data_IF_749632950813
#
_entry.id   IF_749632950813
#
_cell.length_a   1.000
_cell.length_b   1.000
_cell.length_c   1.000
_cell.angle_alpha   90.00
_cell.angle_beta   90.00
_cell.angle_gamma   90.00
#
_symmetry.space_group_name_H-M   'P 1'
#
loop_
_entity.id
_entity.type
_entity.pdbx_description
1 polymer ?
#
# COMPACT_ATOMS: atom_id res chain seq x y z
N UNK A 1 -1.91 9.50 -12.43
CA UNK A 1 -2.54 8.36 -13.10
C UNK A 1 -1.64 8.04 -14.56
N UNK A 2 -1.35 8.92 -15.53
CA UNK A 2 -0.46 8.66 -16.77
C UNK A 2 0.76 8.48 -16.39
N UNK A 3 1.54 9.27 -14.99
CA UNK A 3 3.60 9.50 -14.78
C UNK A 3 3.56 8.48 -14.33
N UNK A 4 2.65 8.15 -13.34
CA UNK A 4 2.94 6.69 -12.61
C UNK A 4 3.12 5.62 -13.18
N UNK A 5 1.80 5.05 -14.48
CA UNK A 5 2.41 3.96 -15.22
C UNK A 5 2.93 3.84 -16.12
N UNK A 6 3.78 5.15 -16.85
CA UNK A 6 4.46 5.15 -17.54
C UNK A 6 6.02 4.69 -16.66
N UNK A 7 6.46 5.38 -15.75
CA UNK A 7 7.46 5.23 -14.67
C UNK A 7 7.55 3.92 -14.50
N UNK A 8 6.55 3.65 -14.04
CA UNK A 8 6.77 2.11 -13.26
C UNK A 8 6.84 0.88 -14.30
N UNK A 9 6.58 0.83 -16.14
CA UNK A 9 6.70 0.48 -16.63
C UNK A 9 8.00 0.39 -17.80
N UNK A 10 8.74 1.87 -17.58
CA UNK A 10 9.85 2.39 -18.10
C UNK A 10 11.00 1.63 -16.77
N UNK A 11 10.75 1.38 -15.74
CA UNK A 11 11.51 1.01 -14.55
C UNK A 11 11.61 -0.61 -14.03
N UNK A 12 10.83 -1.18 -14.73
CA UNK A 12 10.83 -2.77 -14.82
C UNK A 12 11.55 -3.25 -16.11
N UNK A 13 12.21 -2.22 -17.22
CA UNK A 13 12.82 -3.12 -18.33
C UNK A 13 14.24 -2.41 -18.56
N UNK A 14 14.27 -1.09 -18.45
CA UNK A 14 15.71 -0.63 -18.09
C UNK A 14 15.73 0.54 -18.22
N UNK A 15 16.43 1.14 -16.53
CA UNK A 15 16.88 2.49 -16.35
C UNK A 15 17.53 3.18 -17.52
N UNK A 16 19.45 2.42 -17.10
CA UNK A 16 19.86 3.38 -17.52
C UNK A 16 19.96 3.61 -19.43
N UNK A 17 19.24 3.07 -20.08
CA UNK A 17 19.34 3.27 -21.55
C UNK A 17 17.92 4.22 -22.10
N UNK A 18 16.94 4.47 -20.67
CA UNK A 18 16.17 5.10 -21.20
C UNK A 18 15.76 6.77 -20.26
N UNK A 19 17.02 6.49 -19.13
CA UNK A 19 17.12 7.99 -18.75
C UNK A 19 17.98 8.75 -19.16
N UNK A 20 19.14 7.95 -20.07
CA UNK A 20 19.71 9.33 -20.88
C UNK A 20 19.09 9.93 -21.87
N UNK A 21 17.90 9.50 -22.34
CA UNK A 21 16.98 10.42 -23.16
C UNK A 21 16.08 11.32 -22.67
N UNK A 22 16.12 11.58 -21.01
CA UNK A 22 15.26 12.75 -20.35
C UNK A 22 16.45 13.82 -19.65
N UNK A 23 15.67 14.84 -19.77
CA UNK A 23 17.19 15.86 -19.15
C UNK A 23 17.18 15.99 -17.92
N UNK A 24 15.90 16.05 -17.28
CA UNK A 24 15.87 16.08 -15.53
C UNK A 24 15.09 14.67 -14.92
N UNK A 25 15.70 13.38 -15.03
CA UNK A 25 15.50 12.59 -14.72
C UNK A 25 14.77 12.97 -12.94
N UNK A 26 15.74 12.92 -12.35
CA UNK A 26 15.73 13.62 -10.62
C UNK A 26 14.42 14.10 -10.35
N UNK A 27 14.17 15.09 -11.12
CA UNK A 27 12.74 16.15 -10.48
C UNK A 27 11.60 14.91 -11.16
N UNK A 28 11.50 14.30 -11.68
CA UNK A 28 10.25 13.21 -12.55
C UNK A 28 10.32 12.25 -11.24
N UNK A 29 11.82 11.99 -10.52
CA UNK A 29 11.15 10.60 -9.70
C UNK A 29 10.83 11.60 -8.81
N UNK A 30 11.27 12.26 -8.14
CA UNK A 30 11.19 12.79 -6.67
C UNK A 30 9.71 13.49 -6.66
N UNK A 31 8.95 13.34 -8.20
CA UNK A 31 7.52 14.13 -8.69
C UNK A 31 6.96 12.84 -8.28
N UNK A 32 7.08 11.52 -9.11
CA UNK A 32 6.79 10.48 -8.70
C UNK A 32 6.29 9.75 -7.45
N UNK A 33 7.56 9.92 -6.37
CA UNK A 33 7.75 9.26 -5.00
C UNK A 33 7.17 10.39 -4.44
N UNK A 34 6.26 11.34 -4.43
CA UNK A 34 5.21 12.40 -4.23
C UNK A 34 4.17 12.12 -4.25
N UNK A 35 3.65 11.88 -5.77
CA UNK A 35 2.59 11.17 -6.05
C UNK A 35 2.62 10.07 -5.15
N UNK A 36 3.06 9.03 -5.39
CA UNK A 36 2.87 7.46 -4.56
C UNK A 36 2.21 7.84 -2.96
N UNK A 37 3.62 8.87 -2.24
CA UNK A 37 3.44 8.86 -1.22
C UNK A 37 1.54 9.58 -0.75
N UNK A 38 1.34 10.63 -1.67
CA UNK A 38 -0.24 11.30 -1.81
C UNK A 38 -1.30 9.72 -1.87
N UNK A 39 -1.41 8.95 -2.79
CA UNK A 39 -1.82 7.87 -2.99
C UNK A 39 -2.21 7.17 -1.67
N UNK A 40 -1.08 7.10 -0.85
CA UNK A 40 -0.37 6.30 0.15
C UNK A 40 -1.61 6.77 1.21
N UNK A 41 -1.35 7.83 1.76
CA UNK A 41 -2.12 8.72 2.41
C UNK A 41 -3.68 8.51 2.44
N UNK A 42 -3.96 8.70 1.10
CA UNK A 42 -5.65 8.61 0.56
C UNK A 42 -5.97 7.27 0.94
N UNK A 43 -5.11 6.50 0.50
CA UNK A 43 -5.74 4.94 1.00
C UNK A 43 -5.71 4.59 2.48
N UNK A 44 -4.56 5.17 3.31
CA UNK A 44 -4.72 5.22 4.68
C UNK A 44 -6.26 5.59 5.33
N UNK A 45 -6.09 6.95 4.66
CA UNK A 45 -7.87 7.81 5.15
C UNK A 45 -8.55 6.77 4.84
N UNK A 46 -8.96 6.37 3.83
CA UNK A 46 -9.60 5.53 3.23
C UNK A 46 -10.06 4.04 4.12
N UNK A 47 -9.14 3.58 4.36
CA UNK A 47 -8.68 2.41 5.47
C UNK A 47 -9.39 2.80 6.95
N UNK A 48 -8.55 3.79 7.57
CA UNK A 48 -9.05 4.42 8.75
C UNK A 48 -11.09 4.71 8.83
N UNK A 49 -11.55 5.30 7.72
CA UNK A 49 -12.93 5.49 8.13
C UNK A 49 -14.01 3.94 7.58
N UNK A 50 -13.40 3.43 6.81
CA UNK A 50 -13.98 1.95 6.76
C UNK A 50 -13.82 1.40 8.38
N UNK A 51 -12.10 1.19 8.32
CA UNK A 51 -12.32 0.35 10.08
C UNK A 51 -13.16 1.21 10.96
N UNK A 52 -13.61 2.63 11.12
CA UNK A 52 -14.56 3.10 11.87
C UNK A 52 -15.99 2.84 11.82
N UNK A 53 -16.38 2.71 10.27
CA UNK A 53 -17.82 1.87 10.02
C UNK A 53 -17.79 0.68 10.64
N UNK A 54 -16.98 0.12 10.42
CA UNK A 54 -16.95 -1.46 10.53
C UNK A 54 -17.42 -1.36 12.00
N UNK A 55 -16.24 -0.68 13.55
CA UNK A 55 -16.95 -0.72 14.19
C UNK A 55 -17.82 -0.32 14.78
N UNK A 56 -18.96 1.06 14.53
CA UNK A 56 -20.00 0.78 14.32
C UNK A 56 -21.13 -0.13 13.93
N UNK A 57 -20.54 -0.44 12.99
CA UNK A 57 -21.68 -2.05 12.56
C UNK A 57 -21.59 -2.96 13.69
N UNK A 58 -20.41 -3.31 14.13
CA UNK A 58 -19.75 -4.62 15.20
C UNK A 58 -20.95 -4.18 16.02
N UNK A 59 -20.91 -2.82 16.92
CA UNK A 59 -21.65 -2.36 18.02
C UNK A 59 -23.45 -2.47 18.04
N UNK A 60 -23.52 -2.08 16.66
CA UNK A 60 -24.71 -2.39 16.42
C UNK A 60 -25.36 -3.74 16.41
N UNK A 61 -24.24 -4.61 15.50
CA UNK A 61 -25.24 -6.56 15.63
C UNK A 61 -24.83 -6.54 17.32
N UNK A 62 -23.89 -6.29 18.09
CA UNK A 62 -23.78 -6.73 19.12
C UNK A 62 -25.16 -6.84 20.34
N UNK A 63 -25.55 -5.16 19.82
CA UNK A 63 -26.80 -4.91 20.25
C UNK A 63 -28.27 -5.53 19.88
N UNK A 64 -28.15 -5.54 18.60
CA UNK A 64 -29.23 -6.75 18.07
C UNK A 64 -29.08 -7.95 18.64
N UNK A 65 -27.89 -9.02 18.53
CA UNK A 65 -27.83 -10.37 19.47
C UNK A 65 -28.68 -9.87 20.87
N UNK A 66 -27.97 -8.70 21.89
CA UNK A 66 -28.57 -8.95 22.65
C UNK A 66 -30.25 -8.40 22.69
N UNK A 67 -30.73 -7.81 21.93
CA UNK A 67 -32.04 -8.33 21.72
C UNK A 67 -32.66 -9.07 21.47
N UNK A 68 -31.97 -10.15 19.87
CA UNK A 68 -32.53 -11.04 19.64
C UNK A 68 -32.62 -12.40 21.46
N UNK A 69 -31.89 -12.33 22.33
CA UNK A 69 -31.64 -12.94 23.29
C UNK A 69 -33.12 -12.66 23.94
N UNK A 70 -33.46 -11.54 24.07
CA UNK A 70 -34.85 -10.95 24.99
C UNK A 70 -35.86 -11.71 23.99
N UNK A 71 -36.03 -11.10 23.51
CA UNK A 71 -37.20 -11.84 22.62
C UNK A 71 -37.47 -13.20 22.65
N UNK A 72 -36.48 -14.33 23.15
CA UNK A 72 -36.34 -15.75 23.36
C UNK A 72 -37.19 -16.18 24.83
N UNK A 73 -36.05 -15.11 25.32
CA UNK A 73 -36.82 -15.10 27.03
C UNK A 73 -38.66 -14.97 27.31
N UNK A 74 -38.73 -13.25 26.53
CA UNK A 74 -40.03 -13.18 26.28
C UNK A 74 -41.38 -14.28 25.32
N UNK A 75 -40.41 -14.91 24.70
CA UNK A 75 -41.35 -15.95 23.58
C UNK A 75 -41.73 -17.19 24.86
N UNK A 76 -40.24 -17.61 25.81
CA UNK A 76 -40.41 -18.66 26.56
C UNK A 76 -41.53 -18.42 27.44
N UNK A 77 -41.63 -16.99 27.96
CA UNK A 77 -42.57 -16.85 29.16
C UNK A 77 -44.23 -17.07 28.25
N UNK A 78 -44.34 -16.25 26.73
CA UNK A 78 -45.55 -16.04 26.05
C UNK A 78 -46.17 -17.65 25.97
N UNK A 79 -45.32 -18.33 25.65
CA UNK A 79 -46.30 -19.97 25.66
C UNK A 79 -46.23 -21.02 26.66
N UNK A 80 -45.68 -20.64 28.32
CA UNK A 80 -45.89 -21.23 29.40
C UNK A 80 -47.36 -20.71 29.48
N UNK A 81 -47.43 -18.81 29.36
CA UNK A 81 -48.41 -18.44 29.83
C UNK A 81 -49.28 -18.71 28.63
N UNK A 82 -49.59 -19.27 27.96
CA UNK A 82 -50.54 -19.48 26.53
C UNK A 82 -51.20 -18.54 26.02
N UNK A 83 -50.05 -17.19 26.09
CA UNK A 83 -50.75 -16.03 25.24
C UNK A 83 -50.35 -16.04 23.45
N UNK A 84 -51.15 -16.73 22.76
CA UNK A 84 -50.68 -17.28 21.88
C UNK A 84 -50.34 -16.25 20.74
N UNK A 85 -51.19 -15.12 20.61
CA UNK A 85 -51.25 -13.75 19.75
C UNK A 85 -49.59 -12.59 20.46
N UNK A 86 -49.89 -12.74 21.59
CA UNK A 86 -48.63 -11.79 21.68
C UNK A 86 -47.33 -12.53 21.24
N UNK A 87 -47.27 -13.86 21.51
CA UNK A 87 -46.29 -15.10 20.94
C UNK A 87 -46.13 -14.70 19.28
N UNK A 88 -47.24 -14.69 18.49
CA UNK A 88 -47.17 -14.53 17.09
C UNK A 88 -46.31 -12.81 16.46
N UNK A 89 -47.06 -12.38 17.81
CA UNK A 89 -46.27 -10.88 17.25
C UNK A 89 -45.00 -10.57 17.94
N UNK A 90 -44.38 -11.32 18.73
CA UNK A 90 -42.67 -11.40 19.44
C UNK A 90 -41.95 -11.98 18.42
N UNK A 91 -42.39 -13.03 17.51
CA UNK A 91 -42.00 -14.00 16.60
C UNK A 91 -42.02 -13.14 15.06
N UNK A 92 -42.85 -11.92 14.65
CA UNK A 92 -43.06 -11.38 13.78
C UNK A 92 -41.84 -10.38 14.07
N UNK A 93 -41.49 -9.85 15.32
CA UNK A 93 -40.86 -8.99 15.32
C UNK A 93 -38.96 -9.40 15.34
N UNK A 94 -39.05 -10.24 15.96
CA UNK A 94 -37.84 -11.38 15.80
C UNK A 94 -37.58 -11.38 14.20
N UNK A 95 -38.40 -12.53 13.67
CA UNK A 95 -38.08 -12.43 12.11
C UNK A 95 -37.79 -11.17 11.95
N UNK A 96 -38.34 -9.93 11.49
CA UNK A 96 -38.04 -8.95 11.47
C UNK A 96 -36.43 -8.60 11.45
N UNK A 97 -36.31 -8.43 12.97
CA UNK A 97 -34.92 -8.14 13.50
C UNK A 97 -33.84 -9.48 12.69
N UNK A 98 -33.89 -10.49 12.54
CA UNK A 98 -32.95 -11.58 12.64
C UNK A 98 -33.13 -11.16 11.38
N UNK A 99 -33.73 -10.81 9.54
CA UNK A 99 -33.44 -10.57 8.47
C UNK A 99 -32.44 -9.02 8.57
N UNK A 100 -32.69 -8.28 9.45
CA UNK A 100 -32.16 -6.75 9.17
C UNK A 100 -30.16 -7.18 9.64
N UNK A 101 -30.75 -8.21 10.50
CA UNK A 101 -28.76 -9.01 11.32
C UNK A 101 -28.40 -8.96 9.68
N UNK A 102 -29.19 -10.19 8.55
CA UNK A 102 -28.42 -10.39 7.96
C UNK A 102 -27.84 -9.59 6.82
N UNK A 103 -28.58 -8.78 6.71
CA UNK A 103 -28.48 -7.62 6.02
C UNK A 103 -27.33 -6.85 6.30
N UNK A 104 -27.17 -6.74 7.64
CA UNK A 104 -26.30 -5.98 8.54
C UNK A 104 -25.06 -6.85 8.12
N UNK A 105 -24.55 -8.11 8.57
CA UNK A 105 -23.70 -9.42 8.60
C UNK A 105 -23.15 -9.28 6.93
N UNK A 106 -24.26 -9.58 5.89
CA UNK A 106 -23.91 -9.38 4.70
C UNK A 106 -22.76 -8.03 4.61
N UNK A 107 -23.59 -7.33 4.77
CA UNK A 107 -22.58 -5.79 5.02
C UNK A 107 -21.24 -5.67 5.28
N UNK A 108 -21.27 -6.08 6.52
CA UNK A 108 -20.11 -6.20 7.18
C UNK A 108 -19.20 -7.23 6.69
N UNK A 109 -19.41 -8.13 6.25
CA UNK A 109 -18.10 -9.36 5.69
C UNK A 109 -17.92 -8.50 4.38
N UNK A 110 -19.29 -7.67 3.23
CA UNK A 110 -18.06 -6.90 2.15
C UNK A 110 -17.14 -5.86 2.60
N UNK A 111 -17.48 -5.04 3.86
CA UNK A 111 -16.78 -4.08 4.42
C UNK A 111 -15.10 -4.67 4.77
N UNK A 112 -15.54 -5.81 5.29
CA UNK A 112 -14.17 -6.76 5.56
C UNK A 112 -13.29 -6.80 4.61
N UNK A 113 -13.67 -7.69 3.43
CA UNK A 113 -13.83 -7.71 2.16
C UNK A 113 -12.30 -6.57 1.77
N UNK A 114 -13.10 -5.56 1.82
CA UNK A 114 -12.54 -4.03 0.76
C UNK A 114 -11.21 -3.74 2.15
N UNK A 115 -11.47 -3.30 3.35
CA UNK A 115 -10.77 -3.60 4.00
C UNK A 115 -9.52 -4.62 3.61
N UNK A 116 -9.76 -5.45 3.33
CA UNK A 116 -8.12 -6.71 3.23
C UNK A 116 -7.51 -6.16 1.97
N UNK A 117 -8.63 -5.93 1.22
CA UNK A 117 -8.17 -5.38 -0.48
C UNK A 117 -7.54 -4.03 -0.14
N UNK A 118 -7.71 -3.25 0.27
CA UNK A 118 -7.17 -2.06 0.32
C UNK A 118 -5.71 -2.01 1.57
N UNK A 119 -5.53 -3.03 2.75
CA UNK A 119 -4.52 -2.89 3.13
C UNK A 119 -3.71 -3.77 2.37
N UNK A 120 -3.71 -4.33 1.40
CA UNK A 120 -3.01 -5.18 0.22
C UNK A 120 -2.27 -4.77 -0.39
N UNK A 121 -3.11 -3.45 -0.86
CA UNK A 121 -3.12 -2.74 -1.81
C UNK A 121 -2.03 -2.16 -1.25
N UNK A 122 -2.19 -1.56 -0.01
CA UNK A 122 -1.56 -0.26 0.65
C UNK A 122 0.21 -1.26 0.85
N UNK A 123 -0.18 -2.26 1.13
CA UNK A 123 1.49 -2.74 1.53
C UNK A 123 2.15 -3.00 0.32
N UNK A 124 1.67 -3.32 -0.66
CA UNK A 124 2.03 -3.68 -2.16
C UNK A 124 2.75 -2.02 -2.15
N UNK A 125 2.00 -0.76 -2.52
CA UNK A 125 2.10 0.33 -2.81
C UNK A 125 3.47 0.91 -2.14
N UNK A 126 3.51 0.73 -0.83
CA UNK A 126 4.86 1.17 0.04
C UNK A 126 5.62 0.18 -0.55
N UNK A 127 5.90 -0.57 -0.67
CA UNK A 127 7.05 -2.04 -1.38
C UNK A 127 7.34 -0.66 -2.05
N UNK A 128 6.62 -0.74 -3.41
CA UNK A 128 7.10 -0.14 -4.32
C UNK A 128 7.67 1.19 -4.37
N UNK A 129 7.31 2.34 -3.35
CA UNK A 129 7.77 3.51 -2.59
C UNK A 129 8.95 3.32 -2.25
N UNK A 130 9.22 2.52 -1.16
CA UNK A 130 10.42 1.82 -0.55
C UNK A 130 11.75 2.03 -1.82
N UNK A 131 11.14 0.63 -2.75
CA UNK A 131 11.88 0.52 -3.97
C UNK A 131 12.31 1.68 -4.54
N UNK A 132 10.97 2.80 -5.05
CA UNK A 132 11.43 3.98 -6.16
C UNK A 132 12.67 4.76 -4.51
N UNK A 133 12.48 5.00 -3.60
CA UNK A 133 13.30 5.91 -2.64
C UNK A 133 14.61 5.36 -3.07
N UNK A 134 15.01 3.97 -2.65
CA UNK A 134 16.26 3.10 -2.24
C UNK A 134 16.83 3.47 -3.91
N UNK A 135 16.02 3.56 -5.21
CA UNK A 135 17.06 4.27 -6.36
C UNK A 135 17.14 4.93 -6.52
N UNK A 136 16.43 5.81 -6.20
CA UNK A 136 16.42 7.78 -6.00
C UNK A 136 17.76 7.86 -5.59
N UNK A 137 18.18 7.26 -4.09
CA UNK A 137 19.31 7.68 -3.51
C UNK A 137 20.71 6.97 -4.46
N UNK A 138 20.44 6.11 -5.12
CA UNK A 138 21.27 5.43 -5.63
C UNK A 138 21.89 6.69 -6.85
N UNK A 139 20.93 6.84 -7.93
CA UNK A 139 20.97 8.07 -8.08
C UNK A 139 21.63 9.35 -7.82
N UNK A 140 21.34 9.77 -6.88
CA UNK A 140 21.49 10.96 -5.95
C UNK A 140 23.62 10.45 -5.89
N UNK A 141 23.73 9.55 -5.32
CA UNK A 141 25.05 9.04 -5.00
C UNK A 141 26.17 9.17 -6.32
N UNK A 142 25.16 8.91 -7.60
CA UNK A 142 25.83 8.73 -8.67
C UNK A 142 26.69 9.87 -9.27
N UNK A 143 24.89 10.61 -9.29
CA UNK A 143 25.00 12.13 -9.81
C UNK A 143 26.56 12.88 -9.13
N UNK A 144 26.30 12.78 -8.04
CA UNK A 144 26.77 13.71 -6.85
C UNK A 144 28.66 13.16 -7.20
N UNK A 145 28.98 11.92 -7.39
CA UNK A 145 30.10 11.38 -7.97
C UNK A 145 30.69 11.80 -9.18
N UNK A 146 30.15 11.97 -10.03
CA UNK A 146 30.18 12.80 -11.73
C UNK A 146 30.21 14.44 -11.62
N UNK A 147 29.30 14.90 -10.30
CA UNK A 147 29.76 16.68 -9.74
C UNK A 147 30.73 16.51 -9.47
N UNK A 148 31.66 16.16 -9.04
CA UNK A 148 32.89 16.16 -8.26
C UNK A 148 33.91 16.21 -9.15
N UNK A 149 33.85 15.56 -10.11
CA UNK A 149 34.95 15.61 -11.64
C UNK A 149 34.31 16.40 -12.58
N UNK A 150 33.69 17.21 -12.81
CA UNK A 150 33.23 18.74 -13.36
C UNK A 150 33.47 19.86 -13.60
N UNK A 151 34.44 20.48 -12.64
CA UNK A 151 34.27 21.58 -12.04
C UNK A 151 36.31 21.19 -12.09
N UNK A 152 36.75 21.22 -12.98
CA UNK A 152 38.24 21.35 -12.97
C UNK A 152 38.60 22.11 -14.47
N UNK A 153 37.69 22.83 -15.15
CA UNK A 153 38.48 23.67 -16.17
C UNK A 153 40.02 24.02 -15.87
N UNK A 154 40.85 23.18 -16.55
CA UNK A 154 42.47 23.45 -16.82
C UNK A 154 43.07 23.51 -15.42
N UNK A 155 43.36 22.34 -15.29
CA UNK A 155 44.23 21.73 -14.59
C UNK A 155 45.38 21.07 -15.13
N UNK A 156 46.87 20.35 -15.38
CA UNK A 156 47.18 19.81 -15.87
C UNK A 156 47.75 19.08 -14.95
N UNK A 157 47.14 17.89 -14.06
CA UNK A 157 47.40 17.42 -12.91
C UNK A 157 45.92 16.52 -12.46
N UNK A 158 45.66 15.55 -12.39
CA UNK A 158 46.50 14.42 -12.48
C UNK A 158 45.50 12.77 -12.57
N UNK A 159 46.02 12.22 -13.83
CA UNK A 159 45.44 10.70 -13.74
C UNK A 159 45.78 10.06 -12.67
N UNK A 160 45.26 10.44 -11.40
CA UNK A 160 45.02 9.52 -10.86
C UNK A 160 44.52 7.93 -10.98
N UNK A 161 45.49 7.05 -11.14
CA UNK A 161 45.14 5.96 -11.44
C UNK A 161 44.21 5.03 -10.46
N UNK A 162 43.15 4.13 -10.54
CA UNK A 162 42.72 3.36 -9.04
C UNK A 162 43.81 2.43 -8.97
N UNK A 163 43.72 2.01 -7.95
CA UNK A 163 44.10 1.04 -7.27
C UNK A 163 43.64 -0.87 -7.84
N UNK A 164 41.94 -0.66 -8.41
CA UNK A 164 41.74 -1.78 -9.10
C UNK A 164 42.37 -1.50 -10.62
N UNK A 165 42.58 -0.36 -11.15
CA UNK A 165 43.16 -0.11 -12.74
C UNK A 165 44.59 -0.79 -12.77
N UNK A 166 45.44 -0.48 -11.66
CA UNK A 166 46.46 -0.87 -11.37
C UNK A 166 46.83 -2.56 -11.54
N UNK A 167 45.52 -2.92 -10.69
CA UNK A 167 45.57 -4.74 -10.59
C UNK A 167 45.09 -5.29 -11.69
N UNK A 168 44.20 -4.48 -12.30
CA UNK A 168 43.82 -5.20 -14.29
C UNK A 168 45.13 -4.83 -14.98
N UNK A 169 45.80 -3.84 -14.82
CA UNK A 169 47.30 -3.86 -15.56
C UNK A 169 47.99 -4.67 -15.71
N UNK A 170 48.22 -5.13 -14.30
CA UNK A 170 49.37 -6.05 -13.79
C UNK A 170 49.16 -7.19 -14.05
N UNK A 171 47.32 -7.85 -14.00
CA UNK A 171 47.14 -9.25 -14.42
C UNK A 171 47.40 -9.59 -15.61
N UNK A 172 47.10 -8.05 -16.67
CA UNK A 172 46.98 -7.93 -18.30
C UNK A 172 48.63 -8.51 -18.55
N UNK A 173 49.65 -7.46 -17.69
CA UNK A 173 51.10 -7.29 -18.62
C UNK A 173 51.62 -9.13 -18.09
N UNK A 174 51.15 -9.63 -16.99
CA UNK A 174 51.62 -11.15 -16.49
C UNK A 174 51.10 -11.83 -17.40
N UNK A 175 49.80 -12.07 -18.31
CA UNK A 175 49.47 -13.02 -19.11
C UNK A 175 50.17 -12.89 -20.42
N UNK A 176 50.89 -11.53 -20.89
CA UNK A 176 51.39 -10.93 -21.63
C UNK A 176 52.96 -11.77 -22.16
N UNK A 177 53.84 -12.18 -20.37
CA UNK A 177 55.15 -12.35 -20.73
C UNK A 177 54.80 -14.00 -19.88
N UNK A 178 54.15 -14.89 -19.75
CA UNK A 178 53.97 -16.25 -20.14
C UNK A 178 53.51 -16.50 -21.61
#
# INVERSE_FOLDING_TARGET
>A
MALINRISKLFQADIHAVLDNIEEPEYLLKQAIREMQGDLFATEDKINRLQESQQDIEARETQLKKTMAKFKQELDLCFESGKNELARSLIKRQLETEQYCNHLSARHGSIQQKLAELKTRRNENQLQLESMQQKADLFSIDSAAVSHSEHNHFDMQAAIVSADEIEIAFLSEKQRRQ
#
